data_IF_347422347845
#
_entry.id   IF_347422347845
#
_cell.length_a   1.000
_cell.length_b   1.000
_cell.length_c   1.000
_cell.angle_alpha   90.00
_cell.angle_beta   90.00
_cell.angle_gamma   90.00
#
_symmetry.space_group_name_H-M   'P 1'
#
loop_
_entity.id
_entity.type
_entity.pdbx_description
1 polymer ?
#
# COMPACT_ATOMS: atom_id res chain seq x y z
N UNK A 1 11.30 17.53 -25.11
CA UNK A 1 9.88 17.47 -24.58
C UNK A 1 8.90 17.61 -24.83
N UNK A 2 8.42 17.40 -26.16
CA UNK A 2 6.67 18.29 -26.37
C UNK A 2 5.48 17.86 -25.02
N UNK A 3 5.73 19.46 -24.83
CA UNK A 3 4.84 19.80 -23.60
C UNK A 3 3.43 20.04 -24.33
N UNK A 4 2.35 18.98 -24.03
CA UNK A 4 0.95 19.63 -24.28
C UNK A 4 0.08 20.04 -22.99
N UNK A 5 -0.35 21.43 -23.29
CA UNK A 5 -1.26 22.28 -21.96
C UNK A 5 -1.93 21.28 -21.41
N UNK A 6 -2.18 21.47 -20.09
CA UNK A 6 -3.15 20.50 -19.42
C UNK A 6 -3.04 19.05 -19.26
N UNK A 7 -1.93 18.56 -20.27
CA UNK A 7 -1.95 17.03 -20.26
C UNK A 7 -0.35 16.67 -19.50
N UNK A 8 -0.51 15.39 -18.44
CA UNK A 8 1.26 15.37 -18.12
C UNK A 8 1.34 13.51 -18.53
N UNK A 9 2.14 13.22 -18.48
CA UNK A 9 3.00 12.20 -19.69
C UNK A 9 2.56 11.36 -20.47
N UNK A 10 2.13 12.92 -21.47
CA UNK A 10 1.51 12.03 -22.97
C UNK A 10 2.33 12.15 -24.42
N UNK A 11 3.64 12.53 -24.18
CA UNK A 11 4.91 12.59 -25.05
C UNK A 11 5.29 11.48 -25.54
N UNK A 12 5.16 11.51 -26.94
CA UNK A 12 5.73 9.96 -28.13
C UNK A 12 6.63 9.32 -26.98
N UNK A 13 7.05 8.02 -27.00
CA UNK A 13 7.95 7.33 -26.37
C UNK A 13 8.71 7.00 -27.31
N UNK A 14 10.04 7.33 -27.10
CA UNK A 14 11.25 7.21 -27.69
C UNK A 14 12.10 5.83 -27.15
N UNK A 15 12.11 5.41 -26.46
CA UNK A 15 12.71 4.18 -26.05
C UNK A 15 11.91 3.87 -24.64
N UNK A 16 11.43 2.07 -25.25
CA UNK A 16 10.57 1.68 -24.28
C UNK A 16 11.56 0.29 -23.46
N UNK A 17 11.53 -0.57 -22.51
CA UNK A 17 11.94 -1.75 -22.63
C UNK A 17 11.16 -2.18 -21.00
N UNK A 18 10.99 -3.48 -20.97
CA UNK A 18 10.25 -4.13 -20.10
C UNK A 18 10.65 -4.96 -19.02
N UNK A 19 10.24 -4.78 -17.60
CA UNK A 19 10.95 -5.54 -16.44
C UNK A 19 9.99 -5.99 -15.84
N UNK A 20 10.19 -7.36 -15.29
CA UNK A 20 9.47 -8.07 -14.03
C UNK A 20 9.44 -7.89 -13.25
N UNK A 21 8.85 -7.31 -12.82
CA UNK A 21 8.95 -6.89 -11.11
C UNK A 21 9.22 -8.00 -10.29
N UNK A 22 10.21 -8.24 -9.38
CA UNK A 22 10.69 -9.36 -9.10
C UNK A 22 9.65 -9.72 -7.79
N UNK A 23 9.22 -11.09 -7.93
CA UNK A 23 8.68 -11.41 -6.45
C UNK A 23 9.18 -10.65 -4.97
N UNK A 24 8.39 -10.32 -4.21
CA UNK A 24 8.63 -9.56 -2.80
C UNK A 24 9.21 -8.70 -3.00
N UNK A 25 9.46 -8.21 -3.60
CA UNK A 25 10.11 -6.53 -4.03
C UNK A 25 9.38 -5.67 -3.76
N UNK A 26 10.01 -4.68 -2.81
CA UNK A 26 9.97 -3.87 -2.32
C UNK A 26 9.75 -2.62 -3.39
N UNK A 27 9.03 -1.09 -2.84
CA UNK A 27 8.98 0.01 -3.60
C UNK A 27 10.49 0.35 -4.01
N UNK A 28 11.52 0.28 -2.53
CA UNK A 28 12.61 1.22 -2.33
C UNK A 28 13.57 0.42 -3.39
N UNK A 29 13.58 -1.30 -3.49
CA UNK A 29 14.41 -2.42 -4.33
C UNK A 29 14.05 -2.11 -5.90
N UNK A 30 12.54 -1.70 -6.14
CA UNK A 30 12.50 -1.68 -7.03
C UNK A 30 12.73 -0.25 -7.87
N UNK A 31 13.04 0.53 -6.87
CA UNK A 31 13.05 2.23 -7.31
C UNK A 31 15.07 1.91 -7.81
N UNK A 32 15.98 1.38 -6.81
CA UNK A 32 17.22 1.04 -7.47
C UNK A 32 17.35 0.47 -8.68
N UNK A 33 16.38 -0.81 -8.82
CA UNK A 33 16.93 -0.99 -10.19
C UNK A 33 16.42 -0.73 -11.41
N UNK A 34 15.15 -0.32 -11.18
CA UNK A 34 14.78 0.81 -12.50
C UNK A 34 15.47 2.03 -12.20
N UNK A 35 15.89 2.64 -11.42
CA UNK A 35 16.97 4.02 -11.41
C UNK A 35 18.46 3.63 -12.42
N UNK A 36 18.64 2.70 -12.33
CA UNK A 36 19.77 2.02 -12.87
C UNK A 36 19.71 1.92 -14.13
N UNK A 37 18.52 1.08 -14.43
CA UNK A 37 18.45 0.56 -15.95
C UNK A 37 17.84 2.04 -16.71
N UNK A 38 16.97 3.12 -16.04
CA UNK A 38 16.19 4.52 -16.74
C UNK A 38 18.07 5.07 -17.19
N UNK A 39 18.78 5.15 -16.10
CA UNK A 39 20.11 6.07 -16.92
C UNK A 39 20.60 5.04 -17.62
N UNK A 40 20.81 4.39 -17.38
CA UNK A 40 21.81 3.43 -18.73
C UNK A 40 20.70 3.53 -20.43
N UNK A 41 19.51 3.50 -20.23
CA UNK A 41 18.28 3.53 -21.36
C UNK A 41 18.54 5.15 -22.07
N UNK A 42 18.27 6.43 -20.92
CA UNK A 42 19.10 7.38 -20.87
C UNK A 42 20.27 8.08 -21.91
N UNK A 43 20.79 7.74 -21.53
CA UNK A 43 22.45 7.75 -21.99
C UNK A 43 22.33 6.52 -23.18
N UNK A 44 21.85 5.50 -23.70
CA UNK A 44 21.69 4.74 -24.93
C UNK A 44 21.30 5.70 -25.72
N UNK A 45 20.30 6.59 -25.51
CA UNK A 45 19.15 7.45 -25.91
C UNK A 45 20.17 8.80 -26.73
N UNK A 46 20.22 8.86 -25.67
CA UNK A 46 21.50 10.70 -26.00
C UNK A 46 22.94 10.34 -26.98
N UNK A 47 23.55 8.92 -26.99
CA UNK A 47 24.25 8.73 -27.75
C UNK A 47 24.19 8.95 -29.15
N UNK A 48 22.77 7.92 -29.71
CA UNK A 48 22.11 8.00 -30.67
C UNK A 48 21.09 8.78 -31.35
N UNK A 49 20.89 9.98 -30.74
CA UNK A 49 19.65 10.65 -30.46
C UNK A 49 19.26 10.76 -31.56
N UNK A 50 19.77 11.80 -32.66
CA UNK A 50 18.82 12.10 -34.39
C UNK A 50 17.94 10.43 -34.87
N UNK A 51 18.37 9.41 -34.74
CA UNK A 51 18.08 7.94 -35.08
C UNK A 51 16.65 7.78 -33.82
N UNK A 52 17.26 7.78 -32.66
CA UNK A 52 15.73 7.95 -31.56
C UNK A 52 14.85 8.31 -31.84
N UNK A 53 15.47 9.78 -31.77
CA UNK A 53 14.35 10.50 -31.99
C UNK A 53 13.08 10.07 -33.48
N UNK A 54 13.61 10.08 -34.79
CA UNK A 54 13.16 9.44 -35.54
C UNK A 54 12.31 8.25 -35.75
N UNK A 55 12.81 7.28 -34.67
CA UNK A 55 11.68 6.28 -34.28
C UNK A 55 10.81 6.40 -32.85
N UNK A 56 11.07 7.79 -32.49
CA UNK A 56 9.25 8.15 -31.65
C UNK A 56 7.94 7.03 -31.81
N UNK A 57 7.34 6.87 -30.64
CA UNK A 57 6.69 6.22 -31.40
C UNK A 57 4.92 7.30 -30.06
N UNK A 58 4.29 7.02 -30.95
CA UNK A 58 2.64 7.91 -29.76
C UNK A 58 2.26 7.09 -28.77
N UNK A 59 1.95 7.37 -27.90
CA UNK A 59 1.02 6.38 -26.92
C UNK A 59 -0.11 5.64 -27.31
N UNK A 60 0.17 4.42 -26.60
CA UNK A 60 -1.81 3.95 -27.43
C UNK A 60 -2.77 4.43 -26.44
N UNK A 61 -4.08 4.46 -27.22
CA UNK A 61 -4.69 4.96 -26.45
C UNK A 61 -5.81 3.94 -25.37
N UNK A 62 -5.37 3.00 -26.00
CA UNK A 62 -5.86 1.59 -24.83
C UNK A 62 -5.03 1.68 -23.76
N UNK A 63 -5.62 1.09 -22.65
CA UNK A 63 -4.30 0.39 -21.15
C UNK A 63 -3.57 1.72 -20.72
N UNK A 64 -4.13 2.77 -20.80
CA UNK A 64 -3.69 4.11 -20.40
C UNK A 64 -4.46 3.98 -18.86
N UNK A 65 -3.48 4.24 -17.94
CA UNK A 65 -3.77 4.08 -16.58
C UNK A 65 -3.03 5.71 -15.76
N UNK A 66 -3.90 6.09 -14.52
CA UNK A 66 -3.10 7.35 -13.90
C UNK A 66 -2.53 6.73 -12.63
N UNK A 67 -1.47 6.86 -12.13
CA UNK A 67 -0.57 6.49 -10.85
C UNK A 67 -1.21 7.45 -9.97
N UNK A 68 -2.06 7.51 -8.98
CA UNK A 68 -1.76 8.91 -8.23
C UNK A 68 -1.08 8.92 -7.25
N UNK A 69 -0.87 10.39 -6.55
CA UNK A 69 -0.09 10.04 -5.60
C UNK A 69 -0.54 9.87 -4.48
N UNK A 70 0.54 8.53 -4.17
CA UNK A 70 -0.10 7.88 -2.38
C UNK A 70 -0.06 8.94 -1.45
N UNK A 71 -0.77 8.26 -0.33
CA UNK A 71 -1.71 9.17 1.11
C UNK A 71 -1.80 8.10 1.83
N UNK A 72 -1.54 8.60 3.06
CA UNK A 72 -2.13 7.80 4.21
C UNK A 72 -3.10 7.33 4.44
N UNK A 73 -4.57 7.51 3.53
CA UNK A 73 -5.70 6.87 3.89
C UNK A 73 -5.46 5.77 2.76
N UNK A 74 -4.89 5.42 2.08
CA UNK A 74 -4.30 4.48 1.42
C UNK A 74 -3.61 2.90 2.01
N UNK A 75 -3.06 3.51 3.42
CA UNK A 75 -2.18 2.79 4.10
C UNK A 75 -3.54 2.34 4.90
N UNK A 76 -4.62 2.64 5.29
CA UNK A 76 -5.60 2.25 6.23
C UNK A 76 -6.13 0.55 5.45
N UNK A 77 -5.90 -0.68 5.85
CA UNK A 77 -6.53 -1.87 5.82
C UNK A 77 -7.82 -2.09 5.87
N UNK A 78 -8.46 -2.71 4.58
CA UNK A 78 -9.66 -2.78 4.75
C UNK A 78 -9.83 -4.13 4.07
N UNK A 79 -10.19 -5.22 5.58
CA UNK A 79 -10.24 -5.64 6.30
C UNK A 79 -11.40 -6.52 5.00
N UNK A 80 -12.89 -6.10 5.02
CA UNK A 80 -13.72 -6.90 4.29
C UNK A 80 -13.34 -6.51 3.12
N UNK A 81 -12.52 -6.17 2.21
CA UNK A 81 -12.13 -5.59 0.61
C UNK A 81 -10.97 -6.51 0.53
N UNK A 82 -9.91 -6.67 1.18
CA UNK A 82 -9.02 -7.12 0.46
C UNK A 82 -8.75 -8.59 0.80
N UNK A 83 -7.73 -9.00 -0.17
CA UNK A 83 -7.05 -10.17 0.24
C UNK A 83 -5.98 -10.19 0.83
N UNK A 84 -5.37 -11.24 1.50
CA UNK A 84 -4.01 -11.66 1.88
C UNK A 84 -3.28 -10.72 0.58
N UNK A 85 -2.99 -11.53 0.07
CA UNK A 85 -2.31 -10.65 -1.02
C UNK A 85 -2.44 -9.27 -1.76
N UNK A 86 -2.84 -8.74 -1.36
CA UNK A 86 -3.55 -7.33 -1.70
C UNK A 86 -2.76 -6.67 -0.59
N UNK A 87 -2.85 -6.77 0.69
CA UNK A 87 -2.51 -6.09 2.07
C UNK A 87 -1.02 -6.77 2.16
N UNK A 88 -0.60 -7.41 1.57
CA UNK A 88 0.62 -8.19 1.72
C UNK A 88 1.59 -6.98 0.33
N UNK A 89 1.24 -6.99 -1.07
CA UNK A 89 1.52 -6.01 -2.16
C UNK A 89 1.30 -4.36 -1.81
N UNK A 90 0.51 -4.44 -0.93
CA UNK A 90 0.40 -3.15 -0.20
C UNK A 90 1.32 -2.51 0.84
N UNK A 91 1.77 -3.47 1.58
CA UNK A 91 2.91 -3.00 2.68
C UNK A 91 3.96 -2.99 1.28
N UNK A 92 4.39 -3.46 0.68
CA UNK A 92 5.87 -3.36 0.13
C UNK A 92 5.74 -2.16 -0.89
N UNK A 93 4.55 -1.94 -1.10
CA UNK A 93 4.58 -0.37 -1.93
C UNK A 93 4.43 0.85 -1.26
N UNK A 94 3.96 0.26 0.02
CA UNK A 94 3.89 1.81 0.58
C UNK A 94 4.38 2.02 2.22
N UNK A 95 4.78 0.68 2.51
CA UNK A 95 5.21 0.23 4.14
C UNK A 95 6.12 0.80 4.48
N UNK A 96 6.84 1.31 4.09
CA UNK A 96 8.16 2.42 4.08
C UNK A 96 8.03 3.37 4.32
N UNK A 97 6.78 3.98 4.02
CA UNK A 97 6.53 5.32 3.76
C UNK A 97 5.39 5.57 4.77
N UNK A 98 4.53 4.77 4.56
CA UNK A 98 3.22 4.98 5.33
C UNK A 98 2.68 3.00 6.13
N UNK A 99 3.18 2.82 7.21
CA UNK A 99 2.75 2.10 8.07
C UNK A 99 1.55 1.59 8.18
N UNK A 100 1.20 0.51 7.31
CA UNK A 100 -0.52 0.05 7.18
C UNK A 100 -1.29 -0.08 8.66
N UNK A 101 -2.06 0.33 8.80
CA UNK A 101 -2.94 1.26 9.77
C UNK A 101 -3.98 0.14 9.80
N UNK A 102 -4.05 0.12 11.07
CA UNK A 102 -6.18 -0.28 11.24
C UNK A 102 -6.57 0.11 12.76
N UNK A 103 -7.82 -0.27 13.20
CA UNK A 103 -8.05 0.21 14.46
C UNK A 103 -8.06 -1.25 15.49
N UNK A 104 -7.99 -0.97 17.05
CA UNK A 104 -8.17 -2.51 18.04
C UNK A 104 -8.86 -1.64 18.97
N UNK A 105 -9.98 -1.92 19.16
CA UNK A 105 -10.47 -1.42 20.19
C UNK A 105 -11.05 -0.17 20.27
N UNK A 106 -11.08 -0.04 18.94
CA UNK A 106 -10.86 2.03 18.90
C UNK A 106 -10.31 2.62 18.64
N UNK A 107 -8.85 2.13 19.08
CA UNK A 107 -7.40 2.92 18.90
C UNK A 107 -6.80 2.97 17.82
N UNK A 108 -6.01 3.42 17.02
CA UNK A 108 -5.80 3.39 15.73
C UNK A 108 -4.24 2.60 15.67
N UNK A 109 -3.73 1.72 15.38
CA UNK A 109 -2.77 1.20 15.45
C UNK A 109 -1.73 0.86 14.18
N UNK A 110 -0.36 0.99 14.29
CA UNK A 110 0.26 0.63 13.03
C UNK A 110 0.92 -0.48 12.71
N UNK A 111 0.43 -1.42 11.68
CA UNK A 111 1.19 -2.81 11.39
C UNK A 111 2.57 -2.99 10.71
N UNK A 112 3.31 -3.75 10.91
CA UNK A 112 4.89 -3.58 10.54
C UNK A 112 4.93 -5.22 10.55
N UNK A 113 6.28 -5.18 9.58
CA UNK A 113 6.78 -6.64 9.58
C UNK A 113 5.86 -7.62 8.83
N UNK A 114 5.31 -7.67 8.05
CA UNK A 114 4.11 -8.63 7.33
C UNK A 114 5.23 -10.03 7.25
N UNK A 115 4.01 -11.56 6.81
CA UNK A 115 4.48 -12.28 6.89
C UNK A 115 3.47 -12.94 6.07
N UNK A 116 4.01 -13.30 4.83
CA UNK A 116 3.32 -14.46 3.58
C UNK A 116 3.04 -15.34 4.72
N UNK A 117 1.66 -15.80 5.12
CA UNK A 117 1.18 -17.04 5.91
C UNK A 117 2.18 -18.52 5.23
N UNK A 118 2.20 -18.61 4.42
CA UNK A 118 2.68 -19.93 3.40
C UNK A 118 4.21 -20.01 3.93
N UNK A 119 5.36 -19.44 3.97
CA UNK A 119 5.95 -18.96 4.97
C UNK A 119 6.00 -19.35 6.54
N UNK A 120 5.00 -19.60 7.34
CA UNK A 120 5.02 -20.12 8.47
C UNK A 120 4.77 -21.86 8.94
N UNK A 121 6.01 -22.36 8.72
CA UNK A 121 5.73 -23.86 9.61
C UNK A 121 4.55 -24.04 10.26
N UNK A 122 3.81 -24.96 9.50
CA UNK A 122 2.86 -25.53 10.39
C UNK A 122 1.23 -25.04 10.84
N UNK A 123 1.45 -23.98 9.64
CA UNK A 123 0.03 -23.08 9.99
C UNK A 123 -0.79 -23.38 9.08
N UNK A 124 -0.57 -23.54 7.78
CA UNK A 124 -1.61 -24.79 6.79
C UNK A 124 -2.57 -25.42 7.86
N UNK A 125 -1.96 -26.29 8.67
CA UNK A 125 -2.85 -27.53 9.59
C UNK A 125 -3.61 -26.72 10.17
N UNK A 126 -3.77 -25.84 11.33
CA UNK A 126 -4.18 -25.29 12.09
C UNK A 126 -5.40 -24.26 11.44
N UNK A 127 -5.32 -23.96 9.84
CA UNK A 127 -6.38 -23.01 9.26
C UNK A 127 -7.74 -23.82 8.84
N UNK A 128 -7.36 -25.04 8.67
CA UNK A 128 -8.31 -26.15 8.30
C UNK A 128 -9.41 -26.37 8.93
N UNK A 129 -9.70 -25.37 10.65
CA UNK A 129 -11.02 -25.39 11.48
C UNK A 129 -11.62 -24.44 11.73
N UNK A 130 -11.37 -23.50 11.00
CA UNK A 130 -11.79 -21.82 11.38
C UNK A 130 -12.61 -21.45 10.31
N UNK A 131 -13.58 -22.05 9.84
CA UNK A 131 -15.21 -21.64 9.13
C UNK A 131 -15.87 -20.76 9.96
N UNK A 132 -15.50 -20.38 11.00
CA UNK A 132 -16.11 -18.85 12.02
C UNK A 132 -15.65 -17.30 11.74
N UNK A 133 -14.51 -17.83 10.95
CA UNK A 133 -13.23 -16.36 11.05
C UNK A 133 -13.89 -15.37 10.56
N UNK A 134 -13.92 -14.48 10.84
CA UNK A 134 -14.65 -12.96 10.07
C UNK A 134 -13.04 -12.30 9.54
N UNK A 135 -13.32 -11.26 8.64
CA UNK A 135 -12.54 -10.36 8.43
C UNK A 135 -11.96 -9.35 9.89
N UNK A 136 -10.42 -9.26 10.04
CA UNK A 136 -9.91 -8.52 10.74
C UNK A 136 -9.59 -9.61 12.35
N UNK A 137 -10.37 -10.86 12.51
CA UNK A 137 -10.18 -11.70 13.30
C UNK A 137 -8.69 -12.14 13.49
N UNK A 138 -8.37 -12.37 14.86
CA UNK A 138 -7.09 -12.46 15.04
C UNK A 138 -6.89 -13.61 15.99
N UNK A 139 -5.07 -14.44 15.29
CA UNK A 139 -4.89 -15.71 15.83
C UNK A 139 -3.07 -15.34 16.66
N UNK A 140 -2.85 -15.65 17.62
CA UNK A 140 -1.44 -15.85 17.83
C UNK A 140 -0.63 -17.20 17.56
N UNK A 141 0.30 -17.18 16.43
CA UNK A 141 1.03 -18.93 16.05
C UNK A 141 1.84 -18.93 17.29
N UNK A 142 2.48 -18.92 18.17
CA UNK A 142 2.86 -19.64 19.35
C UNK A 142 4.27 -20.21 18.78
N UNK A 143 4.57 -20.68 17.77
CA UNK A 143 5.58 -21.26 17.12
C UNK A 143 6.50 -20.16 16.45
N UNK A 144 5.86 -19.29 15.11
CA UNK A 144 6.41 -18.24 15.07
C UNK A 144 6.49 -16.99 15.68
N UNK A 145 5.96 -16.71 16.62
CA UNK A 145 5.43 -15.75 17.63
C UNK A 145 5.18 -15.03 16.57
N UNK A 146 4.10 -15.38 16.05
CA UNK A 146 3.24 -13.71 15.03
C UNK A 146 1.92 -14.21 14.80
N UNK A 147 1.45 -12.66 14.52
CA UNK A 147 0.12 -12.61 15.07
C UNK A 147 -1.18 -12.85 13.12
N UNK A 148 -1.57 -13.30 13.25
CA UNK A 148 -2.15 -14.25 12.36
C UNK A 148 -3.37 -13.09 12.13
N UNK A 149 -3.51 -12.45 10.96
CA UNK A 149 -5.04 -11.47 10.86
C UNK A 149 -5.78 -12.31 9.32
N UNK A 150 -7.32 -12.21 9.59
CA UNK A 150 -8.15 -12.57 8.62
C UNK A 150 -8.20 -11.92 7.61
N UNK A 151 -7.95 -11.81 6.40
CA UNK A 151 -8.82 -10.91 5.19
C UNK A 151 -9.72 -11.18 4.74
N UNK A 152 -10.23 -10.49 3.67
CA UNK A 152 -11.05 -11.23 2.67
C UNK A 152 -11.47 -12.32 2.78
N UNK A 153 -9.81 -12.78 2.00
CA UNK A 153 -9.55 -13.94 1.22
C UNK A 153 -8.27 -14.04 1.69
N UNK A 154 -7.90 -15.31 2.64
CA UNK A 154 -6.25 -15.60 3.13
C UNK A 154 -6.38 -15.17 4.61
N UNK A 155 -4.70 -15.36 5.33
CA UNK A 155 -4.31 -14.94 6.08
C UNK A 155 -2.99 -14.12 5.83
N UNK A 156 -3.05 -12.91 6.95
CA UNK A 156 -1.72 -12.55 6.89
C UNK A 156 -0.85 -12.75 8.21
N UNK A 157 -0.16 -12.89 8.40
CA UNK A 157 1.35 -12.48 9.68
C UNK A 157 1.88 -11.17 9.94
N UNK A 158 1.57 -10.85 10.94
CA UNK A 158 2.20 -9.09 11.55
C UNK A 158 3.10 -9.87 12.76
N UNK A 159 4.61 -9.37 12.55
CA UNK A 159 5.37 -9.41 13.79
C UNK A 159 5.36 -8.25 14.46
N UNK A 160 4.97 -6.95 14.08
CA UNK A 160 4.99 -5.94 14.86
C UNK A 160 3.57 -5.15 15.05
N UNK A 161 3.63 -4.67 16.18
CA UNK A 161 2.39 -3.64 16.45
C UNK A 161 2.80 -2.64 16.83
N UNK A 162 2.58 -1.23 16.48
CA UNK A 162 2.55 -0.36 17.08
C UNK A 162 1.25 0.63 17.58
N UNK A 163 0.84 0.50 18.99
CA UNK A 163 0.13 0.73 19.90
C UNK A 163 0.75 2.06 21.50
N UNK A 164 0.55 3.11 21.12
CA UNK A 164 1.20 3.85 22.05
C UNK A 164 3.12 4.00 21.86
N UNK A 165 3.71 2.07 21.62
CA UNK A 165 5.23 1.99 21.17
C UNK A 165 4.87 1.16 20.59
N UNK A 166 5.99 0.64 20.50
CA UNK A 166 6.20 -0.16 19.36
C UNK A 166 6.24 -1.83 20.37
N UNK A 167 5.29 -2.74 19.76
CA UNK A 167 5.31 -3.88 20.35
C UNK A 167 5.71 -5.01 19.22
N UNK A 168 6.45 -6.00 19.62
CA UNK A 168 6.34 -7.46 18.91
C UNK A 168 4.97 -8.10 19.10
N UNK A 169 4.72 -9.23 18.08
CA UNK A 169 3.32 -9.84 18.32
C UNK A 169 3.64 -10.70 19.48
N UNK A 170 4.42 -11.53 19.99
CA UNK A 170 3.88 -12.23 21.27
C UNK A 170 3.72 -10.83 22.74
N UNK A 171 4.61 -9.95 22.64
CA UNK A 171 4.70 -8.36 23.89
C UNK A 171 2.92 -8.15 23.47
N UNK A 172 2.31 -7.79 22.23
CA UNK A 172 0.96 -7.42 21.70
C UNK A 172 0.06 -8.44 22.03
N UNK A 173 0.38 -9.75 22.21
CA UNK A 173 -0.91 -11.05 22.17
C UNK A 173 -0.61 -11.14 24.04
N UNK A 174 0.61 -11.08 24.63
CA UNK A 174 0.58 -11.03 26.08
C UNK A 174 -0.21 -9.74 27.16
N UNK A 175 0.08 -8.61 26.18
CA UNK A 175 -0.83 -7.47 27.17
C UNK A 175 -2.22 -6.94 26.45
N UNK A 176 -2.81 -7.66 25.55
CA UNK A 176 -3.98 -7.39 24.83
C UNK A 176 -4.86 -8.06 24.28
N UNK A 177 -4.20 -9.50 24.05
CA UNK A 177 -5.02 -10.64 23.42
C UNK A 177 -5.22 -11.79 24.47
N UNK A 178 -4.34 -12.04 25.05
CA UNK A 178 -4.09 -13.12 26.39
C UNK A 178 -5.59 -13.53 26.88
N UNK A 179 -6.32 -12.72 27.72
CA UNK A 179 -7.54 -13.30 28.47
C UNK A 179 -8.74 -13.52 27.71
N UNK A 180 -8.22 -13.62 26.43
CA UNK A 180 -9.54 -13.50 25.70
C UNK A 180 -9.32 -15.45 25.06
N UNK A 181 -8.26 -15.93 24.93
CA UNK A 181 -7.73 -17.11 24.98
C UNK A 181 -7.86 -17.76 25.57
N UNK A 182 -8.54 -17.77 27.22
CA UNK A 182 -8.96 -18.53 28.53
C UNK A 182 -10.47 -18.46 28.24
N UNK A 183 -11.56 -18.12 27.77
CA UNK A 183 -12.72 -17.54 27.06
C UNK A 183 -13.33 -18.46 25.88
N UNK A 184 -14.36 -18.91 25.99
CA UNK A 184 -14.88 -19.83 25.12
C UNK A 184 -15.25 -19.39 23.87
N UNK A 185 -14.38 -20.54 22.85
CA UNK A 185 -13.84 -20.16 21.30
C UNK A 185 -14.83 -18.85 20.27
N UNK A 186 -16.02 -19.08 20.66
CA UNK A 186 -17.06 -18.45 19.34
C UNK A 186 -17.00 -16.87 19.87
N UNK A 187 -17.38 -16.42 21.11
CA UNK A 187 -17.26 -15.04 21.32
C UNK A 187 -15.92 -14.33 21.22
N UNK A 188 -14.84 -14.97 20.68
CA UNK A 188 -13.56 -14.23 20.91
C UNK A 188 -13.44 -14.08 19.35
N UNK A 189 -14.02 -15.14 18.33
CA UNK A 189 -13.51 -14.29 17.12
C UNK A 189 -14.09 -13.05 16.63
N UNK A 190 -15.03 -13.12 17.21
CA UNK A 190 -15.94 -11.68 16.92
C UNK A 190 -15.52 -10.49 17.18
N UNK A 191 -15.03 -10.57 18.32
CA UNK A 191 -14.40 -9.59 19.16
C UNK A 191 -12.97 -9.06 19.24
N UNK A 192 -11.90 -9.98 18.99
CA UNK A 192 -10.80 -9.83 19.15
C UNK A 192 -10.43 -9.91 17.44
N UNK A 193 -10.76 -8.56 17.26
CA UNK A 193 -10.46 -8.25 15.58
C UNK A 193 -9.99 -7.06 15.98
N UNK A 194 -9.56 -6.63 14.79
CA UNK A 194 -8.59 -5.88 13.65
C UNK A 194 -9.79 -5.12 12.97
N UNK A 195 -10.52 -4.22 12.77
CA UNK A 195 -11.43 -3.09 12.55
C UNK A 195 -10.65 -2.09 11.16
N UNK A 196 -11.29 -1.98 9.83
CA UNK A 196 -10.74 -1.24 8.79
C UNK A 196 -10.79 0.66 9.55
N UNK A 197 -9.62 1.23 9.48
CA UNK A 197 -9.36 2.51 10.31
C UNK A 197 -10.25 3.33 8.75
N UNK A 198 -11.38 4.21 8.99
CA UNK A 198 -11.75 5.18 8.42
C UNK A 198 -11.30 6.27 8.34
N UNK A 199 -10.43 7.02 7.92
CA UNK A 199 -10.19 8.36 7.68
C UNK A 199 -11.18 9.38 7.48
N UNK A 200 -11.84 10.03 8.06
CA UNK A 200 -12.35 11.36 7.62
C UNK A 200 -11.79 12.02 6.51
N UNK A 201 -12.26 12.34 5.49
CA UNK A 201 -11.54 13.15 4.63
C UNK A 201 -11.70 14.53 4.90
N UNK A 202 -10.41 14.88 5.19
CA UNK A 202 -10.15 16.43 5.45
C UNK A 202 -10.76 17.16 4.47
N UNK A 203 -11.59 18.32 5.66
CA UNK A 203 -12.29 19.11 5.52
C UNK A 203 -11.37 20.26 4.61
N UNK A 204 -12.03 20.29 3.43
CA UNK A 204 -11.23 21.55 2.82
C UNK A 204 -11.34 22.81 2.97
N UNK A 205 -11.23 23.47 3.91
CA UNK A 205 -10.98 24.64 4.12
C UNK A 205 -11.40 25.76 3.56
N UNK A 206 -12.21 26.14 2.51
CA UNK A 206 -12.12 27.10 1.37
C UNK A 206 -11.03 28.61 2.17
N UNK A 207 -10.05 28.15 1.84
CA UNK A 207 -9.45 29.75 1.69
C UNK A 207 -8.64 29.84 0.61
N UNK A 208 -9.46 30.05 -0.49
CA UNK A 208 -8.91 31.10 -2.15
C UNK A 208 -10.46 30.84 -2.48
N UNK A 209 -10.82 32.50 -2.10
CA UNK A 209 -11.74 33.51 -2.42
C UNK A 209 -11.41 35.08 -1.74
N UNK A 210 -10.57 35.96 -2.38
CA UNK A 210 -10.06 37.25 -2.41
C UNK A 210 -8.97 37.04 -2.73
N UNK A 211 -8.15 37.35 -4.19
CA UNK A 211 -7.71 38.40 -5.22
C UNK A 211 -8.01 38.38 -6.03
N UNK A 212 -9.56 39.01 -6.25
CA UNK A 212 -9.40 39.58 -7.89
C UNK A 212 -8.60 41.13 -7.50
N UNK A 213 -7.58 40.97 -8.79
CA UNK A 213 -7.01 42.24 -8.83
C UNK A 213 -6.95 42.41 -10.06
N UNK A 214 -8.28 43.36 -10.87
CA UNK A 214 -8.50 43.35 -11.93
C UNK A 214 -7.17 43.75 -13.09
N UNK A 215 -7.14 43.69 -14.20
CA UNK A 215 -7.16 44.18 -15.29
C UNK A 215 -7.74 44.55 -16.47
N UNK A 216 -7.54 45.98 -15.90
CA UNK A 216 -7.99 47.20 -16.52
C UNK A 216 -7.53 47.02 -18.26
N UNK A 217 -7.96 46.67 -19.75
CA UNK A 217 -7.32 46.98 -20.28
C UNK A 217 -7.69 48.79 -20.92
N UNK A 218 -6.90 48.82 -21.71
CA UNK A 218 -7.22 50.30 -22.12
C UNK A 218 -6.88 50.21 -23.26
N UNK A 219 -8.01 50.22 -24.24
CA UNK A 219 -8.21 50.69 -25.29
C UNK A 219 -7.91 52.16 -25.58
N UNK A 220 -6.97 51.71 -27.38
CA UNK A 220 -6.67 52.97 -28.01
C UNK A 220 -7.70 53.09 -29.45
N UNK A 221 -7.71 54.45 -29.25
CA UNK A 221 -8.14 54.72 -30.28
C UNK A 221 -7.63 55.45 -31.35
#
# INVERSE_FOLDING_TARGET
MEIRPKRFDVGPIIKQEEFAVPPHCTTKELEEILAKMGANMLLSVLKHLPESLENKKEQPKEGVTFAPKVSVAKSCIKWEEQTAAQVIRLHRAIGSMFPLQTLWKGSPVKLMDFVEVDNIPGFADQVLNDDEAVPGSLLYHKASQTLIARCKEGWVGIKTVVLKKKLRAVDFYNGYMHSWFQQSSRAVHQECRFQTLRLSPAKKTLKERNTGAGYKTIDVS
#
